data_IF_984326875426
#
_entry.id   IF_984326875426
#
_cell.length_a   1.000
_cell.length_b   1.000
_cell.length_c   1.000
_cell.angle_alpha   90.00
_cell.angle_beta   90.00
_cell.angle_gamma   90.00
#
_symmetry.space_group_name_H-M   'P 1'
#
loop_
_entity.id
_entity.type
_entity.pdbx_description
1 polymer ?
#
# COMPACT_ATOMS: atom_id res chain seq x y z
N UNK A 1 44.48 -33.41 27.32
CA UNK A 1 43.82 -33.01 26.39
C UNK A 1 42.55 -31.93 26.14
N UNK A 2 42.52 -31.11 25.58
CA UNK A 2 40.92 -30.23 25.73
C UNK A 2 40.39 -30.70 24.51
N UNK A 3 38.83 -30.44 24.52
CA UNK A 3 38.28 -30.23 23.68
C UNK A 3 37.62 -28.80 22.36
N UNK A 4 37.74 -29.26 21.55
CA UNK A 4 38.14 -27.39 20.79
C UNK A 4 35.99 -27.40 20.77
N UNK A 5 36.10 -26.29 21.52
CA UNK A 5 34.98 -24.94 21.52
C UNK A 5 34.82 -24.58 19.95
N UNK A 6 33.60 -25.37 19.29
CA UNK A 6 33.07 -24.56 18.45
C UNK A 6 32.28 -23.40 18.49
N UNK A 7 32.40 -21.94 18.61
CA UNK A 7 31.58 -21.45 18.48
C UNK A 7 31.72 -20.35 17.16
N UNK A 8 30.95 -21.00 16.08
CA UNK A 8 30.68 -20.66 15.00
C UNK A 8 29.36 -19.82 14.90
N UNK A 9 29.87 -18.77 15.22
CA UNK A 9 28.21 -17.69 15.15
C UNK A 9 28.21 -17.33 13.55
N UNK A 10 27.14 -18.10 13.20
CA UNK A 10 26.51 -17.79 11.74
C UNK A 10 26.13 -16.08 12.06
N UNK A 11 26.80 -15.58 11.39
CA UNK A 11 25.85 -14.10 10.73
C UNK A 11 25.03 -14.19 10.42
N UNK A 12 24.02 -14.38 10.00
CA UNK A 12 22.55 -14.10 8.89
C UNK A 12 24.04 -12.97 8.43
N UNK A 13 24.16 -12.69 6.98
CA UNK A 13 24.10 -11.74 5.75
C UNK A 13 22.43 -11.55 5.27
N UNK A 14 21.90 -10.74 5.81
CA UNK A 14 20.60 -10.42 5.27
C UNK A 14 21.29 -9.98 3.87
N UNK A 15 20.93 -10.67 2.45
CA UNK A 15 20.65 -10.13 1.15
C UNK A 15 20.08 -9.02 0.95
N UNK A 16 20.87 -8.02 0.58
CA UNK A 16 20.92 -6.93 0.18
C UNK A 16 19.94 -7.11 -1.18
N UNK A 17 18.40 -6.72 -1.13
CA UNK A 17 17.49 -6.84 -2.69
C UNK A 17 18.25 -5.74 -3.54
N UNK A 18 18.29 -5.88 -4.77
CA UNK A 18 18.11 -5.49 -6.09
C UNK A 18 17.40 -3.96 -6.00
N UNK A 19 17.63 -3.44 -5.91
CA UNK A 19 16.70 -2.30 -6.33
C UNK A 19 16.04 -2.56 -7.57
N UNK A 20 14.43 -2.28 -7.59
CA UNK A 20 13.50 -2.10 -8.42
C UNK A 20 12.90 -1.00 -9.16
N UNK A 21 13.55 -0.84 -10.40
CA UNK A 21 13.31 0.95 -10.85
C UNK A 21 12.00 0.49 -11.76
N UNK A 22 11.34 1.67 -10.97
CA UNK A 22 10.18 2.16 -11.94
C UNK A 22 10.07 3.50 -12.45
N UNK A 23 9.30 3.53 -13.42
CA UNK A 23 9.79 4.98 -14.78
C UNK A 23 8.00 5.69 -14.46
N UNK A 24 7.55 6.18 -13.73
CA UNK A 24 6.18 7.10 -13.64
C UNK A 24 5.99 8.57 -13.69
N UNK A 25 5.27 8.96 -14.52
CA UNK A 25 5.40 10.42 -14.88
C UNK A 25 5.14 11.40 -13.36
N UNK A 26 5.92 12.46 -13.06
CA UNK A 26 5.56 12.99 -11.82
C UNK A 26 4.11 13.54 -11.64
N UNK A 27 3.35 14.01 -12.52
CA UNK A 27 2.54 14.65 -12.69
C UNK A 27 1.37 13.58 -12.50
N UNK A 28 1.16 12.23 -12.87
CA UNK A 28 0.56 11.49 -12.29
C UNK A 28 0.27 11.04 -10.83
N UNK A 29 1.59 10.83 -10.74
CA UNK A 29 1.71 10.89 -9.24
C UNK A 29 1.42 11.44 -7.69
N UNK A 30 1.70 12.76 -8.47
CA UNK A 30 1.53 14.47 -7.76
C UNK A 30 -0.09 14.57 -8.17
N UNK A 31 -0.49 14.01 -9.02
CA UNK A 31 -2.09 14.73 -9.42
C UNK A 31 -3.14 13.63 -8.29
N UNK A 32 -2.50 12.46 -8.02
CA UNK A 32 -3.37 11.33 -7.71
C UNK A 32 -3.15 11.17 -6.18
N UNK A 33 -1.72 10.99 -5.67
CA UNK A 33 -1.43 10.43 -4.69
C UNK A 33 -1.45 11.52 -3.93
N UNK A 34 -1.98 12.07 -2.74
CA UNK A 34 -1.54 12.80 -1.50
C UNK A 34 -0.45 12.84 -1.14
N UNK A 35 0.27 11.61 -0.82
CA UNK A 35 1.47 11.52 -0.76
C UNK A 35 2.86 12.06 -1.73
N UNK A 36 2.50 11.48 -2.83
CA UNK A 36 3.11 12.07 -3.58
C UNK A 36 3.71 13.77 -4.11
N UNK A 37 2.08 13.75 -3.71
CA UNK A 37 2.29 15.67 -4.01
C UNK A 37 2.51 16.21 -2.87
N UNK A 38 2.53 15.84 -1.78
CA UNK A 38 3.19 16.61 -0.63
C UNK A 38 5.04 16.33 -0.68
N UNK A 39 5.84 14.92 -1.38
CA UNK A 39 6.75 14.89 -1.07
C UNK A 39 7.51 15.52 -2.08
N UNK A 40 6.34 15.76 -3.42
CA UNK A 40 7.52 16.10 -4.73
C UNK A 40 7.01 17.76 -4.72
N UNK A 41 5.56 18.07 -4.58
CA UNK A 41 5.63 19.76 -4.47
C UNK A 41 6.76 20.40 -3.24
N UNK A 42 7.24 20.15 -3.31
CA UNK A 42 8.44 20.77 -1.83
C UNK A 42 8.93 22.46 -2.90
N UNK A 43 8.67 22.52 -4.29
CA UNK A 43 9.04 23.39 -5.12
C UNK A 43 7.93 24.17 -5.81
N UNK A 44 6.63 23.55 -5.57
CA UNK A 44 5.89 24.24 -6.41
C UNK A 44 4.87 25.38 -5.27
N UNK A 45 5.20 26.99 -5.50
CA UNK A 45 4.66 27.79 -4.75
C UNK A 45 3.07 28.17 -5.88
N UNK A 46 1.98 27.44 -4.92
CA UNK A 46 1.19 27.72 -5.43
C UNK A 46 0.78 27.35 -7.22
N UNK A 47 -0.19 26.12 -7.00
CA UNK A 47 -0.77 25.71 -8.58
C UNK A 47 -1.76 26.90 -8.92
N UNK A 48 -1.28 28.14 -9.22
CA UNK A 48 -1.85 28.68 -10.59
C UNK A 48 -2.45 27.75 -11.26
N UNK A 49 -3.40 27.90 -11.51
CA UNK A 49 -4.44 26.59 -12.57
C UNK A 49 -3.90 26.36 -13.90
N UNK A 50 -3.46 27.74 -14.23
CA UNK A 50 -3.49 28.38 -15.61
C UNK A 50 -1.51 28.87 -15.81
N UNK A 51 -1.89 28.32 -17.10
CA UNK A 51 -0.11 29.23 -17.29
C UNK A 51 0.26 30.42 -17.38
N UNK A 52 0.92 31.13 -17.33
CA UNK A 52 1.34 32.20 -16.54
C UNK A 52 1.96 33.35 -18.06
N UNK A 53 2.08 32.41 -19.15
CA UNK A 53 2.59 33.32 -19.92
C UNK A 53 1.44 33.52 -21.24
N UNK A 54 -0.13 32.19 -20.95
CA UNK A 54 -0.83 31.74 -21.90
C UNK A 54 -2.18 32.21 -21.07
N UNK A 55 -2.06 32.04 -19.96
CA UNK A 55 -3.48 32.11 -18.96
C UNK A 55 -4.06 30.53 -19.15
N UNK A 56 -3.63 29.80 -20.39
CA UNK A 56 -4.37 28.29 -20.36
C UNK A 56 -4.52 27.60 -19.73
N UNK A 57 -5.55 27.00 -19.22
CA UNK A 57 -5.30 25.71 -18.00
C UNK A 57 -4.25 24.66 -18.35
N UNK A 58 -3.75 23.75 -17.58
CA UNK A 58 -2.33 22.73 -17.83
C UNK A 58 -3.02 21.68 -18.49
N UNK A 59 -2.39 21.05 -19.19
CA UNK A 59 -2.77 19.82 -19.79
C UNK A 59 -1.89 19.12 -19.10
N UNK A 60 -2.38 17.70 -18.21
CA UNK A 60 -0.81 16.77 -17.55
C UNK A 60 0.85 16.62 -18.33
N UNK A 61 0.58 16.56 -19.72
CA UNK A 61 1.68 15.97 -20.41
C UNK A 61 2.39 16.87 -20.91
N UNK A 62 2.41 18.16 -20.96
CA UNK A 62 2.99 19.10 -21.66
C UNK A 62 3.46 20.42 -20.96
N UNK A 63 4.36 20.18 -19.86
CA UNK A 63 4.33 21.51 -18.91
C UNK A 63 5.74 21.57 -18.49
N UNK A 64 6.65 22.84 -18.18
CA UNK A 64 7.89 22.58 -17.82
C UNK A 64 8.14 23.59 -16.50
N UNK A 65 9.07 23.15 -15.53
CA UNK A 65 9.22 23.96 -14.24
C UNK A 65 10.66 24.21 -14.15
N UNK A 66 9.91 25.30 -13.68
CA UNK A 66 11.68 26.51 -13.20
C UNK A 66 11.87 25.91 -11.48
N UNK A 67 13.29 25.43 -11.89
CA UNK A 67 13.60 24.79 -10.93
C UNK A 67 14.33 25.93 -9.62
N UNK A 68 14.12 27.23 -9.93
CA UNK A 68 14.37 27.96 -8.47
C UNK A 68 12.98 28.37 -7.82
N UNK A 69 11.60 28.89 -8.39
CA UNK A 69 10.61 28.65 -8.05
C UNK A 69 9.41 28.45 -8.32
N UNK A 70 9.82 27.32 -8.96
CA UNK A 70 8.53 26.02 -9.05
C UNK A 70 7.28 27.03 -10.47
N UNK A 71 7.64 27.95 -10.54
CA UNK A 71 6.93 27.98 -11.88
C UNK A 71 6.30 27.06 -12.74
N UNK A 72 5.43 26.53 -13.09
CA UNK A 72 5.01 25.50 -14.07
C UNK A 72 4.43 25.95 -15.26
N UNK A 73 4.86 26.04 -16.42
CA UNK A 73 4.25 26.64 -17.85
C UNK A 73 4.03 25.39 -18.94
N UNK A 74 3.02 25.68 -19.84
CA UNK A 74 3.02 24.73 -20.92
C UNK A 74 4.68 24.74 -21.52
N UNK A 75 5.23 23.63 -22.10
CA UNK A 75 6.48 23.55 -23.06
C UNK A 75 6.77 24.10 -24.24
N UNK A 76 5.26 24.29 -24.66
CA UNK A 76 4.96 25.30 -25.78
C UNK A 76 5.30 26.90 -25.33
N UNK A 77 4.88 27.27 -24.80
CA UNK A 77 4.85 28.53 -24.10
C UNK A 77 6.35 29.07 -23.79
N UNK A 78 7.24 28.53 -22.81
CA UNK A 78 8.53 28.47 -22.87
C UNK A 78 9.44 28.48 -23.78
N UNK A 79 8.89 27.20 -24.59
CA UNK A 79 10.15 27.76 -25.45
C UNK A 79 10.01 28.88 -27.02
N UNK A 80 8.41 29.68 -26.50
CA UNK A 80 8.43 30.52 -27.20
C UNK A 80 8.93 31.79 -26.34
N UNK A 81 8.43 31.77 -25.11
CA UNK A 81 9.26 32.73 -24.52
C UNK A 81 11.15 33.19 -24.37
N UNK A 82 11.66 31.89 -24.40
CA UNK A 82 13.11 31.72 -24.31
C UNK A 82 13.77 32.35 -26.18
N UNK A 83 12.93 32.11 -27.02
CA UNK A 83 13.19 32.29 -28.28
C UNK A 83 12.84 33.57 -28.30
N UNK A 84 12.03 34.19 -27.88
CA UNK A 84 11.98 35.95 -28.17
C UNK A 84 13.02 36.81 -27.55
N UNK A 85 13.15 36.27 -26.76
CA UNK A 85 14.62 37.16 -25.52
C UNK A 85 16.14 36.36 -26.25
N UNK A 86 16.19 37.21 -27.16
CA UNK A 86 17.54 36.47 -28.19
C UNK A 86 18.28 37.87 -27.19
N UNK A 87 18.28 39.15 -26.47
CA UNK A 87 19.22 39.77 -26.01
C UNK A 87 19.15 39.65 -24.66
N UNK A 88 18.78 38.57 -24.19
CA UNK A 88 18.67 38.56 -22.55
C UNK A 88 19.14 37.05 -22.13
N UNK A 89 19.81 36.23 -21.27
CA UNK A 89 19.71 35.31 -20.74
C UNK A 89 18.42 34.36 -20.52
N UNK A 90 18.69 33.20 -21.06
CA UNK A 90 17.38 32.41 -21.14
C UNK A 90 16.90 32.24 -19.94
N UNK A 91 15.97 32.78 -18.96
CA UNK A 91 15.57 33.14 -17.86
C UNK A 91 13.86 32.83 -17.30
N UNK A 92 13.58 32.69 -16.51
CA UNK A 92 12.38 32.17 -15.92
C UNK A 92 11.73 33.83 -16.17
N UNK A 93 10.38 33.30 -16.55
CA UNK A 93 9.28 34.31 -16.58
C UNK A 93 9.05 34.92 -15.47
N UNK A 94 8.86 34.55 -14.13
CA UNK A 94 8.61 34.69 -12.98
C UNK A 94 9.81 35.32 -12.18
N UNK A 95 10.97 34.44 -11.70
CA UNK A 95 11.85 34.56 -10.86
C UNK A 95 13.65 35.40 -11.71
N UNK A 96 13.24 35.44 -12.75
CA UNK A 96 14.33 36.07 -13.77
C UNK A 96 15.56 35.30 -13.77
N UNK A 97 15.85 34.06 -12.70
CA UNK A 97 16.72 32.97 -12.72
C UNK A 97 17.08 31.79 -13.92
N UNK A 98 18.51 32.22 -14.49
CA UNK A 98 18.36 31.35 -15.80
C UNK A 98 17.78 30.32 -15.76
N UNK A 99 16.97 29.79 -16.72
CA UNK A 99 16.60 28.81 -17.18
C UNK A 99 17.27 27.68 -17.77
N UNK A 100 18.10 26.80 -17.08
CA UNK A 100 18.94 25.93 -17.06
C UNK A 100 17.78 24.58 -17.90
N UNK A 101 18.09 24.42 -19.33
CA UNK A 101 17.96 23.24 -19.63
C UNK A 101 18.54 22.18 -18.98
N UNK A 102 18.70 22.05 -17.99
CA UNK A 102 20.08 21.27 -17.69
C UNK A 102 19.30 19.40 -17.04
N UNK A 103 19.19 19.00 -18.35
CA UNK A 103 18.70 17.74 -18.12
C UNK A 103 17.58 17.03 -17.95
N UNK A 104 16.50 16.60 -18.63
CA UNK A 104 15.71 15.16 -18.31
C UNK A 104 16.93 14.14 -17.43
N UNK A 105 16.88 14.43 -16.37
CA UNK A 105 17.38 13.67 -15.20
C UNK A 105 16.23 13.56 -14.62
N UNK A 106 15.88 12.27 -14.53
CA UNK A 106 14.56 11.64 -14.36
C UNK A 106 14.71 12.14 -12.58
N UNK A 107 13.91 12.71 -12.12
CA UNK A 107 14.14 12.66 -10.42
C UNK A 107 13.99 11.23 -9.67
N UNK A 108 15.30 10.75 -9.49
CA UNK A 108 15.26 8.98 -8.80
C UNK A 108 15.09 9.48 -7.49
N UNK A 109 13.97 9.04 -6.71
CA UNK A 109 13.44 8.68 -5.39
C UNK A 109 13.72 7.23 -5.03
N UNK A 110 14.53 7.28 -3.96
CA UNK A 110 14.26 5.25 -3.52
C UNK A 110 13.38 5.36 -2.06
N UNK A 111 12.58 4.63 -1.97
CA UNK A 111 11.66 4.61 -0.95
C UNK A 111 12.16 2.78 -0.56
N UNK A 112 12.88 2.91 0.85
CA UNK A 112 13.27 1.55 1.29
C UNK A 112 12.30 0.53 2.08
N UNK A 113 10.70 0.86 2.43
CA UNK A 113 9.84 0.58 3.15
C UNK A 113 8.68 0.70 1.90
N UNK A 114 8.63 0.49 1.28
CA UNK A 114 7.87 0.07 -0.30
C UNK A 114 8.08 -1.16 -0.94
N UNK A 115 6.97 -2.55 -0.61
CA UNK A 115 7.35 -3.23 -1.48
C UNK A 115 7.42 -3.28 -3.47
N UNK A 116 8.09 -3.50 -3.83
CA UNK A 116 8.08 -3.43 -5.00
C UNK A 116 7.06 -4.02 -5.47
N UNK A 117 6.47 -4.95 -5.75
CA UNK A 117 5.25 -6.06 -6.60
C UNK A 117 4.19 -5.13 -6.17
N UNK A 118 4.00 -4.52 -4.20
CA UNK A 118 2.57 -4.21 -4.01
C UNK A 118 2.78 -2.71 -4.63
N UNK A 119 3.66 -1.96 -5.29
CA UNK A 119 3.93 -0.54 -5.41
C UNK A 119 3.81 -0.74 -7.15
N UNK A 120 4.15 -1.72 -7.47
CA UNK A 120 4.01 -2.04 -8.91
C UNK A 120 2.11 -2.15 -9.33
N UNK A 121 1.43 -2.70 -8.35
CA UNK A 121 -0.33 -2.46 -8.51
C UNK A 121 -0.62 -1.34 -8.08
N UNK A 122 -0.35 -0.37 -7.06
CA UNK A 122 -0.20 1.25 -7.54
C UNK A 122 0.16 1.98 -8.26
N UNK A 123 0.98 1.50 -8.91
CA UNK A 123 1.61 2.38 -10.41
C UNK A 123 0.32 1.80 -11.06
N UNK A 124 -0.32 0.92 -11.06
CA UNK A 124 -1.30 0.25 -12.30
C UNK A 124 -2.85 0.83 -12.24
N UNK A 125 -2.71 1.06 -10.73
CA UNK A 125 -4.07 1.42 -10.08
C UNK A 125 -3.75 3.11 -10.56
N UNK A 126 -3.00 3.87 -10.25
CA UNK A 126 -2.46 5.09 -10.64
C UNK A 126 -3.18 5.30 -12.43
N UNK A 127 -2.37 4.26 -13.07
CA UNK A 127 -3.09 5.03 -15.03
C UNK A 127 -4.40 4.19 -15.10
N UNK A 128 -4.40 2.93 -14.55
CA UNK A 128 -5.92 1.94 -15.32
C UNK A 128 -6.92 2.55 -14.13
N UNK A 129 -6.67 3.22 -13.05
CA UNK A 129 -8.11 3.06 -12.01
C UNK A 129 -8.88 1.64 -11.41
N UNK A 130 -7.76 0.71 -12.03
CA UNK A 130 -8.34 -0.75 -11.73
C UNK A 130 -7.56 -1.82 -11.51
N UNK A 131 -7.33 -2.62 -10.35
CA UNK A 131 -6.86 -3.59 -10.36
C UNK A 131 -6.29 -4.60 -11.29
N UNK A 132 -5.21 -4.91 -11.98
CA UNK A 132 -5.41 -6.07 -13.04
C UNK A 132 -5.18 -7.01 -12.31
N UNK A 133 -6.01 -7.81 -12.55
CA UNK A 133 -5.27 -9.93 -13.02
C UNK A 133 -3.85 -9.73 -13.19
N UNK A 134 -3.24 -10.39 -12.72
CA UNK A 134 -1.86 -10.84 -13.54
C UNK A 134 -2.14 -12.47 -13.94
N UNK A 135 -2.30 -12.58 -15.48
CA UNK A 135 -2.19 -13.75 -15.54
C UNK A 135 -1.81 -15.20 -15.42
N UNK A 136 -0.53 -14.73 -14.73
CA UNK A 136 0.73 -15.63 -14.23
C UNK A 136 0.62 -15.94 -12.62
N UNK A 137 -0.70 -15.26 -11.71
CA UNK A 137 -0.73 -15.31 -10.80
C UNK A 137 -1.65 -16.94 -10.44
N UNK A 138 -1.23 -17.36 -9.55
CA UNK A 138 -1.99 -19.04 -8.68
C UNK A 138 -2.55 -17.85 -7.98
N UNK A 139 -4.32 -18.07 -7.86
CA UNK A 139 -4.67 -17.98 -6.39
C UNK A 139 -4.07 -16.92 -5.28
N UNK A 140 -3.05 -18.48 -4.66
CA UNK A 140 -2.50 -17.79 -3.77
C UNK A 140 -1.53 -16.71 -3.38
N UNK A 141 -0.61 -16.61 -4.54
CA UNK A 141 0.28 -15.54 -5.27
C UNK A 141 -0.41 -14.11 -5.58
N UNK A 142 -1.97 -14.01 -5.78
CA UNK A 142 -2.79 -12.97 -6.29
C UNK A 142 -2.99 -12.12 -4.89
N UNK A 143 -3.29 -13.51 -4.01
CA UNK A 143 -3.86 -12.79 -2.51
C UNK A 143 -2.71 -11.72 -2.27
N UNK A 144 -1.55 -12.58 -1.69
CA UNK A 144 -0.28 -12.04 -1.46
C UNK A 144 0.46 -10.78 -2.21
N UNK A 145 -0.07 -10.77 -3.41
CA UNK A 145 0.46 -9.02 -4.19
C UNK A 145 -0.74 -8.44 -3.51
N UNK A 146 -1.98 -8.74 -3.39
CA UNK A 146 -2.52 -8.01 -2.82
C UNK A 146 -2.51 -6.95 -1.22
N UNK A 147 -1.74 -7.90 -0.47
CA UNK A 147 -1.95 -7.77 0.94
C UNK A 147 -0.31 -7.07 0.89
N UNK A 148 0.12 -7.06 -0.23
CA UNK A 148 1.83 -6.18 -0.68
C UNK A 148 1.28 -4.66 -0.62
N UNK A 149 0.47 -4.91 -1.77
CA UNK A 149 -0.67 -3.66 -2.02
C UNK A 149 -1.10 -2.78 -1.08
N UNK A 150 -1.98 -3.69 -0.27
CA UNK A 150 -2.59 -2.85 1.04
C UNK A 150 -1.54 -2.40 1.35
N UNK A 151 -0.19 -3.01 2.12
CA UNK A 151 0.62 -2.03 2.77
C UNK A 151 1.49 -0.89 2.23
N UNK A 152 1.55 -1.30 1.09
CA UNK A 152 1.89 0.33 -0.17
C UNK A 152 1.18 1.21 0.16
N UNK A 153 -0.33 1.19 0.41
CA UNK A 153 -1.58 1.64 0.80
C UNK A 153 -1.71 2.58 1.89
N UNK A 154 -0.52 1.61 3.06
CA UNK A 154 -0.87 2.40 4.52
C UNK A 154 0.10 3.18 4.35
N UNK A 155 1.04 2.96 3.82
CA UNK A 155 2.48 3.64 3.88
C UNK A 155 2.25 5.02 3.12
N UNK A 156 1.66 4.87 1.96
CA UNK A 156 1.32 6.34 1.42
C UNK A 156 0.41 6.81 1.67
N UNK A 157 -1.24 5.94 2.89
CA UNK A 157 -1.70 6.84 3.22
C UNK A 157 -3.16 7.22 2.26
N UNK A 158 -3.22 6.10 1.38
CA UNK A 158 -4.04 6.82 0.17
C UNK A 158 -5.37 5.66 0.62
N UNK A 159 -6.16 6.48 1.09
CA UNK A 159 -7.27 6.06 1.20
C UNK A 159 -8.06 5.20 0.53
N UNK A 160 -8.68 5.57 -0.54
CA UNK A 160 -8.92 5.65 -1.96
C UNK A 160 -8.45 4.00 -2.96
N UNK A 161 -7.32 4.49 -2.63
CA UNK A 161 -6.27 2.46 -3.29
C UNK A 161 -6.64 1.89 -2.15
N UNK A 162 -6.57 2.17 -0.91
CA UNK A 162 -6.95 1.31 0.18
C UNK A 162 -7.88 0.42 0.13
N UNK A 163 -9.62 1.37 -0.45
CA UNK A 163 -10.64 0.88 -0.11
C UNK A 163 -10.31 -0.44 -1.28
N UNK A 164 -9.86 0.20 -2.32
CA UNK A 164 -10.54 -0.59 -3.87
C UNK A 164 -9.49 -2.02 -3.44
N UNK A 165 -8.20 -2.11 -3.00
CA UNK A 165 -7.25 -3.31 -2.78
C UNK A 165 -8.66 -4.21 -1.71
N UNK A 166 -9.24 -3.45 -0.53
CA UNK A 166 -9.13 -3.98 0.24
C UNK A 166 -11.10 -5.35 -0.74
N UNK A 167 -11.44 -4.25 -1.43
CA UNK A 167 -12.50 -4.94 -2.03
C UNK A 167 -11.72 -5.79 -3.02
N UNK A 168 -10.74 -5.85 -4.07
CA UNK A 168 -10.47 -7.05 -4.50
C UNK A 168 -10.39 -8.29 -3.49
N UNK A 169 -9.52 -7.89 -1.85
CA UNK A 169 -9.28 -9.12 -1.52
C UNK A 169 -10.54 -9.73 -1.19
N UNK A 170 -11.56 -9.51 -1.18
CA UNK A 170 -13.01 -9.66 -0.37
C UNK A 170 -12.94 -10.28 -1.58
N UNK A 171 -13.38 -9.74 -2.89
CA UNK A 171 -13.68 -10.78 -4.02
C UNK A 171 -12.93 -11.84 -4.20
N UNK A 172 -11.42 -11.93 -4.09
CA UNK A 172 -10.49 -13.05 -4.17
C UNK A 172 -10.78 -14.05 -3.28
N UNK A 173 -11.26 -13.62 -1.92
CA UNK A 173 -11.33 -14.98 -0.72
C UNK A 173 -13.14 -14.91 -0.65
N UNK A 174 -14.02 -14.74 -1.67
CA UNK A 174 -15.38 -15.07 -1.60
C UNK A 174 -15.16 -16.37 -2.64
N UNK A 175 -14.44 -15.92 -4.07
CA UNK A 175 -14.25 -17.25 -4.68
C UNK A 175 -13.35 -18.12 -4.53
N UNK A 176 -12.09 -18.21 -3.60
CA UNK A 176 -11.05 -18.82 -3.62
C UNK A 176 -10.88 -19.53 -2.54
N UNK A 177 -11.43 -18.37 -1.40
CA UNK A 177 -11.27 -18.59 -0.09
C UNK A 177 -9.75 -17.74 0.40
N UNK A 178 -9.61 -17.41 1.56
CA UNK A 178 -8.56 -16.64 2.08
C UNK A 178 -7.07 -17.58 2.18
N UNK A 179 -6.50 -17.31 1.26
CA UNK A 179 -5.21 -17.71 1.53
C UNK A 179 -4.48 -17.90 2.76
N UNK A 180 -3.78 -19.01 2.67
CA UNK A 180 -2.54 -19.14 4.10
C UNK A 180 -1.47 -18.35 3.95
N UNK A 181 -0.58 -18.38 2.91
CA UNK A 181 0.59 -17.56 2.41
C UNK A 181 -0.02 -16.21 2.56
N UNK A 182 -1.04 -15.94 2.29
CA UNK A 182 -1.51 -14.27 2.66
C UNK A 182 -1.52 -13.52 4.07
N UNK A 183 -2.30 -14.30 4.90
CA UNK A 183 -2.39 -14.30 6.18
C UNK A 183 -0.97 -15.06 6.97
N UNK A 184 -0.44 -15.76 6.57
CA UNK A 184 1.34 -15.72 7.31
C UNK A 184 2.12 -14.63 6.89
N UNK A 185 2.37 -14.31 5.57
CA UNK A 185 2.84 -12.58 5.07
C UNK A 185 2.41 -11.57 5.85
N UNK A 186 0.91 -11.64 6.08
CA UNK A 186 0.68 -10.51 6.66
C UNK A 186 0.92 -10.09 8.45
N UNK A 187 0.81 -11.21 8.87
CA UNK A 187 1.38 -11.25 10.68
C UNK A 187 3.13 -11.30 10.48
N UNK A 188 3.70 -12.31 9.30
CA UNK A 188 5.21 -11.87 9.33
C UNK A 188 5.80 -10.22 9.15
N UNK A 189 5.02 -9.79 8.58
CA UNK A 189 5.23 -7.71 8.15
C UNK A 189 4.16 -6.90 8.66
N UNK A 190 3.44 -7.24 9.78
CA UNK A 190 2.57 -6.53 10.70
C UNK A 190 2.98 -6.37 12.08
N UNK A 191 2.69 -5.20 12.80
CA UNK A 191 2.75 -5.75 14.08
C UNK A 191 1.72 -4.87 15.02
N UNK A 192 0.90 -5.10 16.26
CA UNK A 192 -0.34 -4.91 16.53
C UNK A 192 -0.15 -3.47 17.42
N UNK A 193 -1.08 -2.45 17.07
CA UNK A 193 -2.62 -3.14 16.64
C UNK A 193 -2.55 -2.95 15.16
N UNK A 194 -3.11 -3.70 14.10
CA UNK A 194 -3.20 -3.44 12.88
C UNK A 194 -4.34 -3.61 12.04
N UNK A 195 -5.01 -2.78 11.37
CA UNK A 195 -6.14 -2.30 10.68
C UNK A 195 -6.54 -3.72 9.56
N UNK A 196 -4.79 -4.32 8.98
CA UNK A 196 -5.29 -4.97 8.00
C UNK A 196 -5.37 -6.77 8.66
N UNK A 197 -4.98 -6.97 10.10
CA UNK A 197 -4.85 -8.07 10.52
C UNK A 197 -6.38 -8.23 11.20
N UNK A 198 -6.91 -7.22 11.54
CA UNK A 198 -8.53 -7.02 11.97
C UNK A 198 -9.18 -6.70 10.73
N UNK A 199 -9.07 -6.54 10.05
CA UNK A 199 -9.81 -6.59 8.73
C UNK A 199 -9.57 -8.59 7.66
N UNK A 200 -8.37 -9.27 8.33
CA UNK A 200 -8.23 -10.63 7.48
C UNK A 200 -8.88 -11.34 8.51
N UNK A 201 -9.25 -11.58 9.87
CA UNK A 201 -9.71 -11.84 10.41
C UNK A 201 -11.00 -11.89 10.56
N UNK A 202 -11.80 -10.33 10.51
CA UNK A 202 -12.97 -10.08 10.46
C UNK A 202 -13.50 -11.34 8.86
N UNK A 203 -12.37 -10.79 7.93
CA UNK A 203 -12.87 -11.66 6.20
C UNK A 203 -13.11 -13.07 6.90
N UNK A 204 -11.73 -13.80 7.24
CA UNK A 204 -12.32 -15.33 7.37
C UNK A 204 -13.00 -15.73 8.14
N UNK A 205 -13.68 -14.69 9.42
CA UNK A 205 -14.76 -15.52 9.99
C UNK A 205 -15.98 -15.87 9.00
N UNK A 206 -15.88 -15.15 7.81
CA UNK A 206 -17.13 -14.71 6.91
C UNK A 206 -17.22 -16.12 5.73
N UNK A 207 -15.98 -15.86 5.50
CA UNK A 207 -15.33 -17.02 4.35
C UNK A 207 -14.82 -18.06 4.72
N UNK A 208 -14.30 -18.37 5.96
CA UNK A 208 -12.90 -19.67 5.84
C UNK A 208 -14.08 -20.15 6.17
N UNK A 209 -13.12 -21.33 6.01
CA UNK A 209 -13.55 -23.38 6.02
C UNK A 209 -12.57 -23.51 7.51
N UNK A 210 -13.30 -24.59 8.25
CA UNK A 210 -12.97 -25.05 9.55
C UNK A 210 -11.74 -26.34 9.18
N UNK A 211 -12.16 -26.67 7.92
CA UNK A 211 -11.50 -27.86 7.47
C UNK A 211 -9.78 -27.37 6.83
N UNK A 212 -9.94 -25.99 6.57
CA UNK A 212 -8.42 -25.26 6.63
C UNK A 212 -8.00 -25.28 7.65
N UNK A 213 -8.30 -25.11 9.06
CA UNK A 213 -8.01 -24.76 10.41
C UNK A 213 -7.11 -25.78 10.67
N UNK A 214 -7.55 -27.15 10.39
CA UNK A 214 -7.21 -28.19 11.08
C UNK A 214 -5.53 -28.51 10.41
N UNK A 215 -5.74 -28.16 9.35
CA UNK A 215 -4.00 -28.41 8.72
C UNK A 215 -2.84 -27.92 9.75
N UNK A 216 -3.15 -26.86 10.61
CA UNK A 216 -2.33 -26.42 11.70
C UNK A 216 -0.98 -25.28 10.73
N UNK A 217 -1.26 -24.82 9.29
CA UNK A 217 -0.46 -24.28 8.44
C UNK A 217 -0.65 -22.34 8.95
N UNK A 218 -1.63 -22.08 9.88
CA UNK A 218 -1.66 -20.82 10.37
C UNK A 218 -1.04 -20.60 11.51
N UNK A 219 -0.55 -18.95 11.20
CA UNK A 219 0.37 -17.83 12.11
C UNK A 219 -0.74 -18.64 13.46
N UNK A 220 0.19 -18.71 14.73
CA UNK A 220 -0.43 -18.38 15.75
C UNK A 220 -0.79 -17.31 16.46
N UNK A 221 -0.58 -16.19 16.01
CA UNK A 221 -1.19 -15.00 16.36
C UNK A 221 -2.43 -14.61 15.12
N UNK A 222 -2.51 -15.11 14.27
CA UNK A 222 -3.66 -15.08 13.61
C UNK A 222 -4.73 -16.27 14.53
N UNK A 223 -4.46 -17.06 14.81
CA UNK A 223 -5.11 -18.26 15.75
C UNK A 223 -6.51 -16.84 17.32
N UNK A 224 -5.40 -16.26 17.95
CA UNK A 224 -5.25 -15.76 18.74
C UNK A 224 -6.03 -14.64 18.67
N UNK A 225 -5.95 -14.11 17.10
CA UNK A 225 -6.15 -12.47 17.27
C UNK A 225 -7.73 -13.06 16.45
N UNK A 226 -7.98 -13.94 16.18
CA UNK A 226 -9.76 -14.48 15.88
C UNK A 226 -10.07 -14.97 16.99
N UNK A 227 -9.50 -15.56 18.07
CA UNK A 227 -10.47 -16.32 19.18
C UNK A 227 -10.11 -14.91 19.82
N UNK A 228 -9.85 -13.52 20.20
CA UNK A 228 -10.15 -12.48 20.58
C UNK A 228 -11.55 -12.07 20.03
N UNK A 229 -11.29 -12.09 18.54
CA UNK A 229 -12.21 -11.20 17.85
C UNK A 229 -13.79 -12.23 18.24
N UNK A 230 -13.94 -13.88 18.23
CA UNK A 230 -14.75 -14.09 18.82
C UNK A 230 -15.74 -13.90 20.28
N UNK A 231 -14.32 -13.77 21.22
CA UNK A 231 -14.18 -13.64 22.73
C UNK A 231 -15.16 -12.24 22.71
N UNK A 232 -14.95 -10.88 22.04
CA UNK A 232 -15.38 -9.85 22.32
C UNK A 232 -17.04 -9.53 21.87
N UNK A 233 -17.08 -10.29 20.35
CA UNK A 233 -18.59 -10.69 19.65
C UNK A 233 -19.54 -11.20 20.52
N UNK A 234 -18.97 -11.96 21.02
CA UNK A 234 -19.86 -12.99 22.70
C UNK A 234 -19.75 -11.97 23.82
N UNK A 235 -19.34 -11.17 24.06
CA UNK A 235 -19.35 -10.72 25.15
C UNK A 235 -20.31 -9.36 25.34
N UNK A 236 -20.46 -8.88 23.88
CA UNK A 236 -21.50 -7.83 23.70
C UNK A 236 -22.69 -8.22 23.44
N UNK A 237 -22.82 -9.78 23.26
CA UNK A 237 -23.95 -10.37 22.94
C UNK A 237 -24.86 -11.00 23.61
N UNK A 238 -24.42 -11.01 25.28
CA UNK A 238 -24.80 -12.18 26.09
C UNK A 238 -24.47 -11.67 27.70
N UNK A 239 -25.79 -11.68 28.40
CA UNK A 239 -26.15 -12.06 29.69
C UNK A 239 -26.87 -13.30 30.50
N UNK A 240 -26.68 -12.91 31.97
CA UNK A 240 -26.29 -15.08 32.53
C UNK A 240 -26.94 -15.27 31.90
N UNK A 241 -28.68 -15.63 31.65
CA UNK A 241 -29.54 -15.91 31.42
C UNK A 241 -28.90 -17.02 29.90
N UNK A 242 -28.55 -15.83 29.32
CA UNK A 242 -28.82 -16.82 27.91
C UNK A 242 -27.24 -17.69 28.09
N UNK A 243 -25.93 -17.13 28.53
CA UNK A 243 -24.86 -18.47 28.93
C UNK A 243 -25.23 -19.81 29.25
N UNK A 244 -26.23 -19.78 30.46
CA UNK A 244 -27.18 -20.88 30.83
C UNK A 244 -27.59 -21.49 29.81
N UNK A 245 -28.52 -20.68 29.08
CA UNK A 245 -29.19 -21.30 28.28
C UNK A 245 -28.41 -22.30 26.93
N UNK A 246 -27.70 -21.66 26.92
CA UNK A 246 -26.44 -22.23 25.26
C UNK A 246 -25.91 -23.21 26.05
N UNK A 247 -25.54 -22.95 27.25
CA UNK A 247 -24.64 -24.30 28.11
C UNK A 247 -25.17 -25.57 28.57
N UNK A 248 -26.61 -25.52 28.36
CA UNK A 248 -27.40 -26.45 28.57
C UNK A 248 -27.75 -27.03 27.66
N UNK A 249 -28.25 -26.39 26.79
CA UNK A 249 -28.57 -26.62 25.05
C UNK A 249 -27.60 -27.54 24.79
N UNK A 250 -26.12 -27.58 24.91
CA UNK A 250 -24.77 -28.44 24.15
C UNK A 250 -24.89 -29.47 25.09
N UNK A 251 -25.61 -30.06 26.22
CA UNK A 251 -25.69 -30.96 27.00
C UNK A 251 -24.65 -30.89 27.83
N UNK A 252 -23.74 -29.48 28.27
CA UNK A 252 -22.64 -29.34 29.00
C UNK A 252 -22.54 -28.89 30.39
N UNK A 253 -23.80 -29.25 30.92
CA UNK A 253 -24.24 -29.14 32.46
C UNK A 253 -24.84 -30.85 32.58
N UNK A 254 -23.57 -31.62 33.06
CA UNK A 254 -23.94 -32.70 33.98
C UNK A 254 -25.74 -32.65 35.10
N UNK A 255 -26.49 -33.16 34.75
CA UNK A 255 -27.59 -33.55 35.75
C UNK A 255 -26.93 -33.83 36.92
N UNK A 256 -26.88 -32.94 37.57
CA UNK A 256 -26.60 -32.92 39.17
C UNK A 256 -27.67 -33.37 39.57
N UNK A 257 -28.35 -34.34 40.35
CA UNK A 257 -29.53 -35.93 39.93
C UNK A 257 -30.38 -35.02 40.80
N UNK A 258 -31.49 -35.52 40.42
CA UNK A 258 -32.59 -35.79 41.52
C UNK A 258 -32.41 -37.66 41.92
N UNK A 259 -31.81 -37.23 43.28
CA UNK A 259 -31.96 -39.49 44.37
C UNK A 259 -32.65 -38.45 45.65
#
# INVERSE_FOLDING_TARGET
MPVPNNRGGATHRVAKHKPVLFIAEEHVLSFRSPFFRKRFNKVRHGIDSECTICLDGFVPTRTDTCQTCGLVVHQSCIVKWLRRNVNCPVNCPRCRTPWSKTSIHPNVFTFDQLDPEGFEVYIQWLYLYEISDHAADTADGHCVRLIKAYLVGDILSDSEFLLVVRNEIVETAVENGLSYSAIAFTYNNTHEPCALRRFLVDLYTLTGSMEQLKGGHVSHLFLVDMAQSFMVKSKEAVGKEYIRAQLAGEGRFENLGEN
#
